data_IF_654588579897
#
_entry.id   IF_654588579897
#
_cell.length_a   1.000
_cell.length_b   1.000
_cell.length_c   1.000
_cell.angle_alpha   90.00
_cell.angle_beta   90.00
_cell.angle_gamma   90.00
#
_symmetry.space_group_name_H-M   'P 1'
#
loop_
_entity.id
_entity.type
_entity.pdbx_description
1 polymer ?
#
# COMPACT_ATOMS: atom_id res chain seq x y z
N UNK A 1 -16.57 -22.84 24.05
CA UNK A 1 -16.27 -21.54 23.37
C UNK A 1 -15.38 -20.78 24.05
N UNK A 2 -15.68 -20.30 25.40
CA UNK A 2 -14.88 -19.45 26.18
C UNK A 2 -13.59 -20.17 26.57
N UNK A 3 -13.24 -21.76 26.29
CA UNK A 3 -12.40 -22.07 27.12
C UNK A 3 -10.95 -22.12 26.53
N UNK A 4 -11.26 -21.00 25.33
CA UNK A 4 -9.85 -20.69 24.73
C UNK A 4 -9.40 -19.25 25.09
N UNK A 5 -9.87 -18.44 25.80
CA UNK A 5 -9.77 -17.10 26.37
C UNK A 5 -9.52 -17.45 27.91
N UNK A 6 -9.54 -18.92 28.52
CA UNK A 6 -9.52 -19.30 30.07
C UNK A 6 -8.37 -20.26 30.19
N UNK A 7 -7.75 -20.05 29.39
CA UNK A 7 -6.40 -20.92 29.50
C UNK A 7 -5.35 -19.84 29.64
N UNK A 8 -4.85 -18.83 30.14
CA UNK A 8 -4.28 -18.20 30.73
C UNK A 8 -3.10 -17.55 29.91
N UNK A 9 -3.75 -16.56 28.60
CA UNK A 9 -2.82 -15.63 27.91
C UNK A 9 -2.35 -16.33 26.96
N UNK A 10 -2.29 -17.45 25.89
CA UNK A 10 -1.51 -18.08 24.93
C UNK A 10 -2.46 -17.54 23.71
N UNK A 11 -3.71 -17.16 23.63
CA UNK A 11 -4.47 -16.45 22.64
C UNK A 11 -3.84 -15.45 21.87
N UNK A 12 -3.86 -14.17 23.22
CA UNK A 12 -2.76 -13.06 22.66
C UNK A 12 -1.82 -13.10 22.22
N UNK A 13 -1.00 -14.17 22.23
CA UNK A 13 0.01 -14.40 21.78
C UNK A 13 0.49 -15.10 20.10
N UNK A 14 -1.00 -15.99 20.01
CA UNK A 14 -1.23 -16.48 18.39
C UNK A 14 -2.11 -14.88 17.95
N UNK A 15 -2.75 -14.44 18.40
CA UNK A 15 -3.08 -12.99 17.81
C UNK A 15 -2.16 -12.06 17.72
N UNK A 16 -1.21 -11.60 18.40
CA UNK A 16 -0.29 -11.19 18.45
C UNK A 16 0.52 -11.64 16.91
N UNK A 17 1.30 -12.30 17.02
CA UNK A 17 2.14 -12.99 15.97
C UNK A 17 1.15 -13.31 14.39
N UNK A 18 -0.18 -13.36 14.72
CA UNK A 18 -0.95 -13.08 13.14
C UNK A 18 -0.74 -11.84 13.01
N UNK A 19 -1.53 -10.70 14.31
CA UNK A 19 -1.53 -9.56 13.82
C UNK A 19 0.09 -8.88 13.19
N UNK A 20 0.96 -8.94 13.70
CA UNK A 20 2.43 -8.45 13.65
C UNK A 20 2.60 -9.02 12.14
N UNK A 21 2.12 -10.15 12.08
CA UNK A 21 2.29 -10.74 10.07
C UNK A 21 1.07 -10.09 9.39
N UNK A 22 0.41 -9.67 9.91
CA UNK A 22 -0.79 -8.88 8.99
C UNK A 22 -0.28 -7.45 8.73
N UNK A 23 0.15 -7.33 9.89
CA UNK A 23 0.77 -6.24 10.44
C UNK A 23 1.54 -5.33 9.02
N UNK A 24 3.05 -6.59 8.90
CA UNK A 24 3.93 -6.77 7.53
C UNK A 24 3.06 -6.52 6.40
N UNK A 25 2.43 -7.43 6.37
CA UNK A 25 1.56 -7.61 4.87
C UNK A 25 1.34 -6.04 4.62
N UNK A 26 0.36 -5.65 6.08
CA UNK A 26 -0.34 -4.46 5.29
C UNK A 26 0.89 -3.04 5.22
N UNK A 27 1.86 -2.87 5.92
CA UNK A 27 2.88 -2.10 5.66
C UNK A 27 3.19 -2.37 4.32
N UNK A 28 3.98 -3.34 3.63
CA UNK A 28 4.19 -3.59 2.54
C UNK A 28 3.37 -2.82 1.42
N UNK A 29 2.05 -3.34 1.47
CA UNK A 29 0.79 -2.95 0.56
C UNK A 29 1.01 -1.31 0.48
N UNK A 30 0.99 -0.32 1.45
CA UNK A 30 1.00 0.68 1.84
C UNK A 30 2.19 1.46 1.04
N UNK A 31 3.22 0.93 1.87
CA UNK A 31 4.67 1.28 0.78
C UNK A 31 4.69 1.23 -0.71
N UNK A 32 4.43 -0.36 -1.29
CA UNK A 32 4.03 -0.26 -3.13
C UNK A 32 3.01 0.63 -3.09
N UNK A 33 2.03 0.82 -2.60
CA UNK A 33 0.89 1.76 -3.13
C UNK A 33 1.49 2.88 -3.17
N UNK A 34 1.82 3.47 -2.13
CA UNK A 34 2.60 5.22 -1.93
C UNK A 34 3.55 5.42 -3.23
N UNK A 35 4.37 4.01 -3.09
CA UNK A 35 5.44 4.46 -4.73
C UNK A 35 4.79 4.29 -5.73
N UNK A 36 3.37 3.47 -6.06
CA UNK A 36 3.23 3.62 -7.19
C UNK A 36 1.69 4.91 -7.37
N UNK A 37 1.89 5.72 -6.39
CA UNK A 37 0.90 6.61 -6.40
C UNK A 37 2.24 7.81 -7.21
N UNK A 38 3.41 7.39 -6.61
CA UNK A 38 4.21 8.88 -7.14
C UNK A 38 4.70 8.43 -8.32
N UNK A 39 4.67 7.63 -8.72
CA UNK A 39 4.97 7.25 -10.17
C UNK A 39 4.01 7.50 -11.03
N UNK A 40 2.52 7.42 -10.80
CA UNK A 40 1.66 7.87 -11.65
C UNK A 40 1.42 9.65 -11.90
N UNK A 41 1.56 10.30 -10.57
CA UNK A 41 1.60 11.76 -10.24
C UNK A 41 2.64 12.36 -11.56
N UNK A 42 4.03 11.47 -11.96
CA UNK A 42 5.39 12.11 -12.62
C UNK A 42 4.68 11.95 -13.79
N UNK A 43 4.31 10.55 -13.98
CA UNK A 43 3.53 10.49 -15.63
C UNK A 43 2.54 11.23 -16.04
N UNK A 44 1.39 11.96 -15.17
CA UNK A 44 0.33 12.47 -15.92
C UNK A 44 1.20 13.92 -16.35
N UNK A 45 2.06 14.50 -15.11
CA UNK A 45 2.59 15.72 -15.75
C UNK A 45 3.82 15.30 -16.54
N UNK A 46 4.39 14.38 -17.20
CA UNK A 46 5.35 14.20 -18.55
C UNK A 46 4.00 14.14 -19.43
N UNK A 47 3.30 13.56 -19.71
CA UNK A 47 2.12 13.39 -20.36
C UNK A 47 1.32 15.03 -20.93
N UNK A 48 1.11 16.03 -19.83
CA UNK A 48 0.64 17.19 -20.16
C UNK A 48 1.79 17.63 -21.29
N UNK A 49 2.79 17.59 -20.60
CA UNK A 49 3.92 18.61 -21.37
C UNK A 49 4.15 17.95 -23.35
N UNK A 50 3.76 16.46 -23.67
CA UNK A 50 3.79 16.01 -24.48
C UNK A 50 2.58 16.45 -25.01
N UNK A 51 1.76 16.84 -24.87
CA UNK A 51 0.44 17.06 -25.18
C UNK A 51 0.93 18.52 -25.98
N UNK A 52 0.79 19.57 -25.76
CA UNK A 52 1.71 20.75 -25.81
C UNK A 52 2.64 20.49 -26.88
N UNK A 53 3.64 19.94 -26.82
CA UNK A 53 4.83 19.82 -28.01
C UNK A 53 4.28 18.86 -29.03
N UNK A 54 3.30 18.35 -28.87
CA UNK A 54 2.23 17.50 -30.35
C UNK A 54 1.55 18.82 -30.83
N UNK A 55 0.83 19.78 -29.98
CA UNK A 55 0.19 20.71 -30.79
C UNK A 55 1.21 21.74 -31.43
N UNK A 56 2.39 22.44 -30.80
CA UNK A 56 3.47 22.84 -31.01
C UNK A 56 4.20 22.28 -32.38
N UNK A 57 4.01 21.31 -32.67
CA UNK A 57 4.69 20.94 -34.33
C UNK A 57 3.58 20.23 -35.27
N UNK A 58 2.47 20.99 -35.01
CA UNK A 58 0.84 20.77 -35.51
C UNK A 58 0.89 22.38 -36.63
N UNK A 59 1.38 22.79 -35.28
CA UNK A 59 1.12 24.62 -36.05
C UNK A 59 2.45 25.04 -37.11
#
# INVERSE_FOLDING_TARGET
>A
MADFFAMGGHAFYVWGSFGVSALFIIVEIVMVKQRRRTILQRLSRIMRIKAEEAKRHET
#
